data_IF_253646015557
#
_entry.id   IF_253646015557
#
_cell.length_a   1.000
_cell.length_b   1.000
_cell.length_c   1.000
_cell.angle_alpha   90.00
_cell.angle_beta   90.00
_cell.angle_gamma   90.00
#
_symmetry.space_group_name_H-M   'P 1'
#
loop_
_entity.id
_entity.type
_entity.pdbx_description
1 polymer ?
#
# COMPACT_ATOMS: atom_id res chain seq x y z
N UNK A 1 17.67 12.79 9.48
CA UNK A 1 18.77 12.40 8.20
C UNK A 1 20.16 13.02 8.57
N UNK A 2 20.39 13.56 8.04
CA UNK A 2 22.55 13.77 9.07
C UNK A 2 22.77 13.33 10.03
N UNK A 3 22.41 13.86 10.82
CA UNK A 3 22.39 12.79 12.68
C UNK A 3 22.39 11.69 12.39
N UNK A 4 21.44 10.82 11.60
CA UNK A 4 21.89 9.60 11.34
C UNK A 4 22.20 8.82 10.43
N UNK A 5 23.14 9.84 9.69
CA UNK A 5 23.83 9.18 8.06
C UNK A 5 23.39 8.41 7.15
N UNK A 6 21.64 8.40 7.51
CA UNK A 6 20.64 7.77 6.61
C UNK A 6 20.93 8.01 4.99
N UNK A 7 21.65 7.32 4.37
CA UNK A 7 21.78 7.50 2.97
C UNK A 7 20.27 6.85 2.11
N UNK A 8 19.51 5.64 2.11
CA UNK A 8 18.48 4.88 1.78
C UNK A 8 18.08 4.42 3.29
N UNK A 9 16.22 4.64 3.41
CA UNK A 9 15.39 4.31 4.19
C UNK A 9 13.98 4.79 4.37
N UNK A 10 13.60 4.91 5.49
CA UNK A 10 12.96 5.53 6.06
C UNK A 10 12.88 6.53 7.16
N UNK A 11 11.75 7.26 7.37
CA UNK A 11 11.70 8.29 8.51
C UNK A 11 10.44 7.52 8.79
N UNK A 12 10.25 7.40 10.25
CA UNK A 12 8.73 7.27 10.95
C UNK A 12 8.67 8.40 11.57
N UNK A 13 7.17 9.30 11.33
CA UNK A 13 6.69 10.08 12.31
C UNK A 13 5.54 9.80 12.41
N UNK A 14 5.40 10.02 14.14
CA UNK A 14 3.91 9.99 15.10
C UNK A 14 3.39 11.41 15.71
N UNK A 15 2.27 11.96 15.40
CA UNK A 15 2.23 12.81 16.41
C UNK A 15 0.95 12.18 17.15
N UNK A 16 0.90 12.24 18.21
CA UNK A 16 0.08 12.08 19.31
C UNK A 16 -0.81 13.37 20.14
N UNK A 17 -1.82 13.25 20.40
CA UNK A 17 -2.58 14.79 20.71
C UNK A 17 -1.52 15.37 22.04
N UNK A 18 -0.76 14.55 23.04
CA UNK A 18 -0.45 15.49 24.19
C UNK A 18 -0.83 13.92 25.49
N UNK A 19 -0.18 14.43 26.28
CA UNK A 19 -0.69 13.41 27.80
C UNK A 19 -1.49 14.44 28.73
N UNK A 20 -2.18 13.38 29.40
CA UNK A 20 -3.23 13.91 29.98
C UNK A 20 -3.56 12.46 30.52
N UNK A 21 -5.04 12.77 31.87
CA UNK A 21 -5.33 11.98 33.08
C UNK A 21 -6.51 11.25 31.89
N UNK A 22 -6.74 9.79 32.18
CA UNK A 22 -7.43 8.82 31.49
C UNK A 22 -8.95 9.82 31.29
N UNK A 23 -9.22 10.39 30.08
CA UNK A 23 -10.78 10.94 29.62
C UNK A 23 -11.04 11.23 27.57
N UNK A 24 -12.30 10.55 27.38
CA UNK A 24 -12.54 10.50 25.81
C UNK A 24 -12.47 12.50 25.93
N UNK A 25 -12.78 12.76 26.53
CA UNK A 25 -12.88 14.61 26.83
C UNK A 25 -11.78 15.03 27.23
N UNK A 26 -10.80 16.10 26.13
CA UNK A 26 -9.39 16.37 26.16
C UNK A 26 -9.31 17.74 26.42
N UNK A 27 -8.57 18.25 26.98
CA UNK A 27 -8.19 19.81 27.16
C UNK A 27 -8.14 20.61 26.25
N UNK A 28 -7.92 21.55 25.54
CA UNK A 28 -7.57 22.63 24.60
C UNK A 28 -6.42 23.10 24.42
N UNK A 29 -5.44 22.55 25.64
CA UNK A 29 -4.47 23.46 25.48
C UNK A 29 -3.38 22.29 25.51
N UNK A 30 -3.72 20.77 25.03
CA UNK A 30 -2.86 19.58 25.27
C UNK A 30 -1.92 20.25 24.24
N UNK A 31 -0.59 19.67 24.74
CA UNK A 31 0.53 19.62 23.75
C UNK A 31 0.82 18.91 23.39
N UNK A 32 1.15 18.72 21.62
CA UNK A 32 0.95 17.08 21.42
C UNK A 32 2.77 16.71 21.11
N UNK A 33 2.58 15.27 21.23
CA UNK A 33 3.78 14.92 21.52
C UNK A 33 4.14 14.30 19.92
N UNK A 34 5.59 14.51 19.58
CA UNK A 34 6.04 14.02 18.39
C UNK A 34 6.77 12.95 18.81
N UNK A 35 6.84 11.87 18.16
CA UNK A 35 7.77 10.98 18.13
C UNK A 35 8.49 10.41 16.68
N UNK A 36 9.86 10.82 16.21
CA UNK A 36 10.03 10.20 14.76
C UNK A 36 11.44 9.63 15.55
N UNK A 37 11.41 8.68 14.33
CA UNK A 37 13.09 7.75 13.90
C UNK A 37 13.41 7.55 12.30
N UNK A 38 14.68 7.32 12.34
CA UNK A 38 15.04 6.93 10.69
C UNK A 38 15.19 5.58 10.91
N UNK A 39 14.96 4.48 9.32
CA UNK A 39 14.95 3.02 9.73
C UNK A 39 15.77 3.59 8.82
N UNK A 40 17.27 2.77 8.62
CA UNK A 40 17.80 2.46 7.31
C UNK A 40 17.56 1.03 7.12
N UNK A 41 17.27 0.95 5.43
CA UNK A 41 16.63 -0.01 4.87
C UNK A 41 16.96 0.28 3.32
N UNK A 42 17.08 -1.07 2.75
CA UNK A 42 17.32 -1.28 1.53
C UNK A 42 15.82 -1.22 0.56
N UNK A 43 15.50 0.02 0.03
CA UNK A 43 14.19 0.07 -0.97
C UNK A 43 14.24 -0.38 -2.30
N UNK A 44 15.36 -0.49 -2.67
CA UNK A 44 15.52 -0.83 -4.20
C UNK A 44 16.30 -1.71 -4.55
N UNK A 45 16.29 -2.77 -5.23
CA UNK A 45 17.11 -3.89 -5.80
C UNK A 45 17.21 -5.28 -4.62
N UNK A 46 15.82 -5.13 -4.52
CA UNK A 46 15.01 -6.12 -3.40
C UNK A 46 14.66 -7.81 -4.29
N UNK A 47 14.82 -8.69 -3.70
CA UNK A 47 14.22 -10.01 -4.52
C UNK A 47 13.16 -9.76 -4.87
N UNK A 48 12.16 -9.02 -4.33
CA UNK A 48 10.63 -8.72 -4.61
C UNK A 48 10.28 -8.59 -5.72
N UNK A 49 11.28 -7.39 -6.06
CA UNK A 49 11.27 -6.55 -7.47
C UNK A 49 11.40 -7.72 -8.70
N UNK A 50 11.82 -9.05 -8.24
CA UNK A 50 12.17 -10.03 -9.38
C UNK A 50 11.06 -10.93 -9.40
N UNK A 51 10.70 -11.60 -8.16
CA UNK A 51 10.12 -12.55 -7.96
C UNK A 51 8.37 -12.03 -7.50
N UNK A 52 7.79 -10.75 -7.10
CA UNK A 52 6.54 -10.42 -6.82
C UNK A 52 6.43 -10.96 -5.29
N UNK A 53 5.26 -10.51 -5.07
CA UNK A 53 4.53 -10.46 -3.33
C UNK A 53 3.06 -11.53 -3.75
N UNK A 54 3.59 -12.71 -2.52
CA UNK A 54 2.08 -13.22 -2.08
C UNK A 54 1.07 -12.17 -1.54
N UNK A 55 -0.16 -12.31 -1.54
CA UNK A 55 -1.18 -11.67 -0.67
C UNK A 55 -2.26 -12.59 -0.57
N UNK A 56 -2.43 -12.46 0.51
CA UNK A 56 -3.85 -13.22 1.52
C UNK A 56 -4.81 -12.57 1.63
N UNK A 57 -6.05 -12.94 1.52
CA UNK A 57 -7.21 -12.62 1.27
C UNK A 57 -8.01 -12.28 2.78
N UNK A 58 -8.35 -11.52 3.37
CA UNK A 58 -8.78 -11.33 4.91
C UNK A 58 -9.86 -10.20 4.58
N UNK A 59 -11.25 -10.88 6.10
CA UNK A 59 -11.89 -9.47 6.03
C UNK A 59 -11.45 -8.23 6.69
N UNK A 60 -12.28 -7.16 6.33
CA UNK A 60 -11.71 -5.69 6.68
C UNK A 60 -12.44 -5.62 8.17
N UNK A 61 -11.67 -5.76 9.02
CA UNK A 61 -12.36 -5.22 10.53
C UNK A 61 -11.99 -3.93 10.89
N UNK A 62 -11.45 -3.15 9.99
CA UNK A 62 -11.24 -1.94 10.28
C UNK A 62 -12.33 -0.80 10.32
N UNK A 63 -12.47 0.12 11.47
CA UNK A 63 -13.35 1.29 11.44
C UNK A 63 -13.70 1.71 10.03
N UNK A 64 -14.57 3.26 9.91
CA UNK A 64 -15.39 3.67 9.16
C UNK A 64 -14.32 4.74 8.58
N UNK A 65 -13.42 5.32 9.07
CA UNK A 65 -13.10 6.72 8.58
C UNK A 65 -10.82 5.70 8.30
N UNK A 66 -11.06 5.19 7.30
CA UNK A 66 -9.74 4.72 6.79
C UNK A 66 -8.78 5.55 5.86
N UNK A 67 -9.56 6.75 5.97
CA UNK A 67 -9.10 7.91 4.97
C UNK A 67 -7.96 8.51 6.13
N UNK A 68 -8.06 8.27 7.64
CA UNK A 68 -7.45 8.86 8.58
C UNK A 68 -6.11 8.03 9.07
N UNK A 69 -4.91 8.39 8.49
CA UNK A 69 -3.41 8.09 8.80
C UNK A 69 -3.34 7.46 10.42
N UNK A 70 -4.42 7.17 11.03
CA UNK A 70 -4.37 6.98 12.42
C UNK A 70 -3.41 5.98 12.83
N UNK A 71 -2.80 6.24 14.54
CA UNK A 71 -1.87 4.80 15.30
C UNK A 71 -3.23 3.83 15.26
N UNK A 72 -3.77 3.77 15.52
CA UNK A 72 -5.11 2.80 15.59
C UNK A 72 -5.12 1.42 14.67
N UNK A 73 -3.74 1.36 14.92
CA UNK A 73 -3.67 0.05 13.45
C UNK A 73 -3.68 -1.54 13.97
N UNK A 74 -4.49 -2.00 15.23
CA UNK A 74 -4.58 -3.21 15.60
C UNK A 74 -5.39 -4.11 14.35
N UNK A 75 -6.54 -3.91 13.87
CA UNK A 75 -7.14 -4.98 12.54
C UNK A 75 -5.70 -4.93 11.52
N UNK A 76 -4.97 -4.37 11.07
CA UNK A 76 -3.77 -3.96 10.05
C UNK A 76 -2.86 -5.11 10.51
N UNK A 77 -2.50 -4.90 11.57
CA UNK A 77 -1.20 -5.83 12.43
C UNK A 77 -2.27 -7.51 12.17
N UNK A 78 -3.33 -7.46 12.73
CA UNK A 78 -4.26 -8.62 12.93
C UNK A 78 -4.31 -9.29 11.31
N UNK A 79 -4.62 -8.53 10.31
CA UNK A 79 -4.41 -9.02 9.09
C UNK A 79 -2.99 -9.75 8.46
N UNK A 80 -1.98 -8.38 9.05
CA UNK A 80 -0.53 -8.95 8.35
C UNK A 80 -0.24 -10.17 9.00
N UNK A 81 -0.29 -10.29 10.59
CA UNK A 81 0.18 -11.66 11.26
C UNK A 81 -0.76 -12.93 10.70
N UNK A 82 -2.14 -12.63 9.94
CA UNK A 82 -2.58 -14.13 9.40
C UNK A 82 -1.98 -13.80 7.90
N UNK A 83 -1.63 -12.96 7.30
CA UNK A 83 -0.82 -13.36 6.05
C UNK A 83 0.37 -13.83 6.06
N UNK A 84 1.22 -13.85 7.14
CA UNK A 84 2.36 -14.06 7.40
C UNK A 84 2.75 -15.31 7.91
N UNK A 85 1.89 -15.70 8.94
CA UNK A 85 1.51 -17.26 8.90
C UNK A 85 0.91 -18.12 7.76
N UNK A 86 0.31 -18.01 6.75
CA UNK A 86 -0.07 -18.42 5.20
C UNK A 86 1.09 -17.96 4.34
N UNK A 87 2.47 -17.79 4.46
CA UNK A 87 3.54 -17.57 4.06
C UNK A 87 3.51 -16.36 2.55
N UNK A 88 2.53 -15.52 3.19
CA UNK A 88 1.82 -14.53 2.20
C UNK A 88 2.77 -13.03 2.99
N UNK A 89 3.39 -12.03 2.03
CA UNK A 89 3.98 -10.93 2.72
C UNK A 89 2.90 -9.31 2.68
N UNK A 90 1.60 -9.78 2.31
CA UNK A 90 0.78 -8.61 2.57
C UNK A 90 -0.73 -9.42 2.54
N UNK A 91 -1.82 -9.06 2.92
CA UNK A 91 -2.70 -8.67 3.10
C UNK A 91 -3.85 -7.89 2.71
N UNK A 92 -5.08 -8.30 1.59
CA UNK A 92 -5.71 -7.69 1.08
C UNK A 92 -6.90 -7.75 1.62
N UNK A 93 -7.70 -7.17 2.17
CA UNK A 93 -8.71 -6.86 2.94
C UNK A 93 -10.19 -6.44 2.26
N UNK A 94 -11.01 -7.39 2.44
CA UNK A 94 -11.99 -7.47 1.98
C UNK A 94 -13.59 -7.06 2.51
N UNK A 95 -14.41 -6.26 2.21
CA UNK A 95 -15.49 -5.80 2.67
C UNK A 95 -17.02 -6.00 1.70
N UNK A 96 -17.92 -6.65 2.33
CA UNK A 96 -18.91 -6.70 0.77
C UNK A 96 -18.64 -7.13 -0.20
N UNK A 97 -17.25 -8.57 -0.31
CA UNK A 97 -17.20 -8.95 -1.25
C UNK A 97 -15.87 -8.15 -2.36
N UNK A 98 -15.50 -6.65 -2.08
CA UNK A 98 -15.01 -5.94 -2.78
C UNK A 98 -13.55 -5.73 -1.66
N UNK A 99 -12.33 -5.55 -2.32
CA UNK A 99 -11.12 -5.77 -2.21
C UNK A 99 -11.38 -3.65 -1.48
N UNK A 100 -11.28 -3.78 -0.42
CA UNK A 100 -10.94 -2.47 -0.27
C UNK A 100 -9.17 -1.76 -0.51
N UNK A 101 -8.84 -2.22 0.12
CA UNK A 101 -6.80 -1.85 0.29
C UNK A 101 -6.33 -3.26 1.08
N UNK A 102 -5.14 -3.55 0.87
CA UNK A 102 -4.14 -3.85 1.61
C UNK A 102 -3.99 -3.64 3.15
N UNK A 103 -3.19 -4.26 4.18
CA UNK A 103 -3.35 -3.91 5.09
C UNK A 103 -2.22 -2.70 5.52
N UNK A 104 -1.24 -2.64 4.65
CA UNK A 104 -0.39 -1.57 4.83
C UNK A 104 -0.09 -0.74 3.49
N UNK A 105 -1.09 -0.98 2.21
CA UNK A 105 -1.01 -0.69 0.75
C UNK A 105 -2.31 -0.53 -0.05
N UNK A 106 -1.86 0.46 -1.18
CA UNK A 106 -2.84 0.63 -1.88
C UNK A 106 -2.90 -1.04 -2.66
N UNK A 107 -4.21 -1.46 -3.40
CA UNK A 107 -4.38 -2.48 -4.13
C UNK A 107 -4.87 -2.11 -5.11
N UNK A 108 -4.37 -2.78 -6.58
CA UNK A 108 -4.62 -2.30 -8.03
C UNK A 108 -4.64 -3.99 -8.68
N UNK A 109 -5.29 -4.37 -9.71
CA UNK A 109 -5.34 -4.80 -10.65
C UNK A 109 -5.45 -4.14 -12.37
N UNK A 110 -4.69 -5.43 -13.09
CA UNK A 110 -4.60 -4.96 -14.68
C UNK A 110 -5.34 -5.77 -15.05
N UNK A 111 -6.38 -5.64 -16.08
CA UNK A 111 -7.63 -6.32 -16.38
C UNK A 111 -6.98 -6.78 -18.24
N UNK A 112 -7.54 -8.07 -18.62
CA UNK A 112 -7.27 -8.47 -20.20
C UNK A 112 -6.84 -7.22 -20.98
N UNK A 113 -8.28 -6.34 -20.76
CA UNK A 113 -7.95 -4.96 -21.83
C UNK A 113 -7.47 -4.28 -21.55
N UNK A 114 -6.13 -4.33 -20.79
CA UNK A 114 -4.87 -3.68 -20.43
C UNK A 114 -5.23 -2.33 -19.82
N UNK A 115 -6.23 -2.51 -18.67
CA UNK A 115 -6.65 -1.32 -17.86
C UNK A 115 -6.36 -1.49 -16.50
N UNK A 116 -5.63 -0.37 -15.92
CA UNK A 116 -5.25 -0.66 -14.26
C UNK A 116 -6.56 -0.38 -13.60
N UNK A 117 -6.97 -1.32 -12.52
CA UNK A 117 -8.20 -0.48 -11.61
C UNK A 117 -7.73 -0.35 -10.44
N UNK A 118 -8.38 0.57 -10.03
CA UNK A 118 -7.71 0.35 -8.34
C UNK A 118 -9.11 1.17 -7.61
N UNK A 119 -9.49 0.99 -6.61
CA UNK A 119 -10.57 1.94 -5.46
C UNK A 119 -10.10 2.99 -5.63
N UNK A 120 -11.10 4.19 -5.68
CA UNK A 120 -10.85 5.54 -5.70
C UNK A 120 -11.20 5.79 -3.68
N UNK A 121 -10.55 6.77 -3.91
CA UNK A 121 -10.60 7.28 -2.72
C UNK A 121 -11.91 7.77 -1.65
N UNK A 122 -11.88 7.47 -0.75
CA UNK A 122 -13.39 7.27 0.06
C UNK A 122 -12.57 7.24 1.39
N UNK A 123 -13.73 7.26 2.82
CA UNK A 123 -13.43 6.74 4.03
C UNK A 123 -12.87 5.30 3.93
N UNK A 124 -13.28 4.62 3.30
CA UNK A 124 -12.86 3.37 2.63
C UNK A 124 -11.55 3.08 2.45
N UNK A 125 -11.04 3.58 2.00
CA UNK A 125 -9.33 3.52 1.86
C UNK A 125 -8.35 4.73 1.90
N UNK A 126 -7.11 4.42 2.18
CA UNK A 126 -5.82 5.69 2.87
C UNK A 126 -5.41 6.39 1.56
N UNK A 127 -5.82 7.36 1.27
CA UNK A 127 -5.06 8.32 0.46
C UNK A 127 -3.54 8.47 0.29
N UNK A 128 -3.07 7.55 -0.58
CA UNK A 128 -2.09 6.93 -0.61
C UNK A 128 -0.67 7.76 -0.98
N UNK A 129 0.05 8.63 -0.81
CA UNK A 129 1.48 9.74 -1.35
C UNK A 129 1.65 8.95 -2.62
N UNK A 130 2.59 7.60 -2.75
CA UNK A 130 2.78 6.29 -3.35
C UNK A 130 1.43 6.34 -4.57
N UNK A 131 0.60 6.07 -4.30
CA UNK A 131 -0.58 5.77 -5.11
C UNK A 131 -1.11 7.23 -5.76
N UNK A 132 -1.09 8.33 -5.32
CA UNK A 132 -0.87 9.63 -6.09
C UNK A 132 -0.01 9.62 -7.37
N UNK A 133 1.25 9.63 -6.91
CA UNK A 133 2.11 9.72 -7.84
C UNK A 133 2.11 8.35 -8.95
N UNK A 134 1.92 7.53 -8.34
CA UNK A 134 1.80 6.62 -9.77
C UNK A 134 0.72 6.72 -10.39
N UNK A 135 -0.24 6.67 -10.06
CA UNK A 135 -1.75 7.12 -10.77
C UNK A 135 -1.40 8.27 -12.00
N UNK A 136 -0.93 9.69 -11.51
CA UNK A 136 -0.09 10.35 -12.19
C UNK A 136 0.87 9.61 -13.21
N UNK A 137 1.57 9.81 -12.98
CA UNK A 137 2.52 8.89 -13.58
C UNK A 137 1.95 8.01 -14.84
N UNK A 138 1.03 7.13 -14.90
CA UNK A 138 0.31 6.35 -15.37
C UNK A 138 -0.61 6.84 -16.63
N UNK A 139 -1.25 8.11 -16.02
CA UNK A 139 -1.87 8.83 -17.09
C UNK A 139 -1.18 9.90 -17.78
N UNK A 140 0.09 9.90 -17.98
CA UNK A 140 1.34 10.54 -18.24
C UNK A 140 1.65 9.56 -18.87
N UNK A 141 1.75 8.51 -18.81
CA UNK A 141 2.42 7.42 -20.02
C UNK A 141 1.27 6.79 -20.50
N UNK A 142 -0.14 7.30 -20.42
CA UNK A 142 -1.01 6.78 -21.72
C UNK A 142 -1.71 4.90 -21.51
N UNK A 143 -1.56 5.33 -19.91
CA UNK A 143 -2.20 3.91 -19.05
C UNK A 143 -3.39 4.50 -19.13
N UNK A 144 -4.68 3.17 -19.07
CA UNK A 144 -6.19 3.59 -19.26
C UNK A 144 -6.33 3.40 -17.25
N UNK A 145 -6.89 4.20 -16.46
CA UNK A 145 -7.07 4.21 -15.23
C UNK A 145 -8.53 4.03 -15.04
N UNK A 146 -9.01 3.01 -14.52
CA UNK A 146 -10.41 3.42 -13.72
C UNK A 146 -10.44 2.71 -12.35
N UNK A 147 -11.24 3.91 -11.49
CA UNK A 147 -11.47 4.27 -10.24
C UNK A 147 -12.52 3.53 -10.05
N UNK A 148 -12.76 2.40 -9.61
CA UNK A 148 -14.14 1.74 -9.21
C UNK A 148 -13.29 0.52 -7.99
N UNK A 149 -14.69 0.19 -7.44
CA UNK A 149 -14.09 -1.43 -6.33
C UNK A 149 -14.08 -2.64 -7.42
N UNK A 150 -13.31 -3.10 -7.18
CA UNK A 150 -13.16 -4.73 -7.59
C UNK A 150 -13.41 -5.79 -6.63
N UNK A 151 -13.72 -7.00 -7.26
CA UNK A 151 -14.07 -8.21 -6.38
C UNK A 151 -12.59 -8.78 -6.42
N UNK A 152 -12.80 -10.04 -5.19
CA UNK A 152 -11.67 -10.92 -5.14
C UNK A 152 -11.30 -11.85 -6.71
N UNK A 153 -12.78 -11.96 -6.54
CA UNK A 153 -12.70 -12.61 -8.33
C UNK A 153 -11.88 -12.23 -9.44
N UNK A 154 -12.56 -10.84 -10.24
CA UNK A 154 -11.88 -9.78 -10.69
C UNK A 154 -10.35 -10.13 -10.44
N UNK A 155 -9.89 -10.01 -9.26
CA UNK A 155 -8.38 -9.76 -9.19
C UNK A 155 -7.73 -11.31 -9.35
N UNK A 156 -8.03 -12.10 -9.35
CA UNK A 156 -7.90 -13.50 -9.61
C UNK A 156 -7.77 -13.86 -10.87
N UNK A 157 -8.80 -13.00 -11.84
CA UNK A 157 -8.72 -12.82 -13.18
C UNK A 157 -8.00 -11.74 -13.61
N UNK A 158 -6.91 -11.77 -13.07
CA UNK A 158 -6.40 -10.50 -13.87
C UNK A 158 -5.30 -10.93 -14.47
N UNK A 159 -4.60 -9.70 -15.34
CA UNK A 159 -3.92 -10.38 -16.28
C UNK A 159 -2.33 -10.12 -15.59
N UNK A 160 -2.60 -8.94 -14.49
CA UNK A 160 -1.20 -8.27 -13.49
C UNK A 160 -2.25 -8.24 -12.33
N UNK A 161 -1.80 -7.97 -11.05
CA UNK A 161 -1.81 -7.48 -9.69
C UNK A 161 -0.44 -6.52 -9.29
N UNK A 162 -1.29 -5.71 -8.48
CA UNK A 162 -0.30 -4.97 -7.55
C UNK A 162 -0.38 -4.47 -6.64
N UNK A 163 0.38 -3.68 -6.10
CA UNK A 163 -0.07 -2.55 -4.78
C UNK A 163 1.25 -1.60 -4.71
N UNK A 164 0.30 -0.88 -4.07
CA UNK A 164 1.67 0.98 -3.64
C UNK A 164 1.23 0.79 -2.32
N UNK A 165 2.94 1.43 -1.91
CA UNK A 165 3.41 1.65 -0.59
C UNK A 165 4.32 2.23 -0.29
N UNK A 166 4.53 3.33 0.47
CA UNK A 166 5.85 3.85 0.47
C UNK A 166 7.38 2.92 0.87
N UNK A 167 7.20 1.57 1.17
CA UNK A 167 8.16 0.96 1.66
C UNK A 167 8.45 -0.18 0.47
N UNK A 168 7.42 -0.62 -0.34
CA UNK A 168 7.48 -1.54 -1.82
C UNK A 168 7.50 -0.20 -2.67
N UNK A 169 7.27 1.19 -3.07
CA UNK A 169 6.85 1.85 -4.00
C UNK A 169 6.10 0.78 -4.81
N UNK A 170 6.15 0.43 -6.39
CA UNK A 170 4.80 -0.55 -7.01
C UNK A 170 5.87 -1.39 -7.16
N UNK A 171 4.78 -2.56 -6.83
CA UNK A 171 5.21 -4.21 -6.59
C UNK A 171 4.29 -4.96 -7.19
N UNK A 172 5.17 -6.13 -8.03
CA UNK A 172 3.65 -6.56 -8.99
C UNK A 172 3.28 -8.03 -7.68
N UNK A 173 2.26 -8.23 -7.39
CA UNK A 173 1.74 -9.13 -6.82
C UNK A 173 1.12 -10.36 -7.56
N UNK A 174 1.88 -11.71 -7.52
CA UNK A 174 2.05 -12.41 -8.48
C UNK A 174 1.06 -13.80 -8.22
N UNK A 175 0.65 -13.82 -6.69
CA UNK A 175 -0.08 -14.86 -6.44
C UNK A 175 -1.40 -14.36 -5.10
N UNK A 176 -2.50 -14.99 -5.31
CA UNK A 176 -3.44 -14.47 -4.19
C UNK A 176 -3.87 -15.75 -3.65
N UNK A 177 -4.27 -16.00 -2.32
CA UNK A 177 -4.19 -17.13 -1.63
C UNK A 177 -4.03 -18.50 -2.46
N UNK A 178 -2.90 -18.53 -2.56
CA UNK A 178 -2.24 -19.99 -2.84
C UNK A 178 -2.64 -19.69 -4.86
N UNK A 179 -3.04 -18.73 -5.13
CA UNK A 179 -3.43 -19.01 -6.84
C UNK A 179 -2.33 -17.86 -7.37
N UNK A 180 -1.89 -18.46 -8.49
CA UNK A 180 -1.48 -16.95 -9.49
C UNK A 180 -2.17 -16.18 -9.58
N UNK A 181 -1.60 -15.26 -9.94
CA UNK A 181 -2.23 -13.92 -11.10
C UNK A 181 -1.31 -14.26 -12.37
N UNK A 182 -2.34 -14.07 -13.66
CA UNK A 182 -2.00 -13.98 -14.69
C UNK A 182 -1.00 -15.66 -15.16
N UNK A 183 0.38 -15.65 -14.96
CA UNK A 183 1.17 -16.42 -15.44
C UNK A 183 1.75 -16.69 -14.15
N UNK A 184 1.72 -15.86 -12.86
CA UNK A 184 2.31 -16.27 -11.14
C UNK A 184 4.08 -15.53 -11.40
N UNK A 185 4.00 -14.66 -12.43
CA UNK A 185 4.91 -13.61 -12.23
C UNK A 185 5.06 -12.18 -12.48
N UNK A 186 5.66 -11.25 -12.46
CA UNK A 186 5.69 -9.88 -12.68
C UNK A 186 5.20 -9.17 -14.01
N UNK A 187 4.37 -8.97 -14.07
CA UNK A 187 3.95 -8.51 -15.47
C UNK A 187 4.51 -7.06 -16.06
N UNK A 188 4.53 -6.78 -17.33
CA UNK A 188 4.91 -5.54 -18.57
C UNK A 188 4.47 -4.48 -17.73
N UNK A 189 3.15 -4.37 -17.58
CA UNK A 189 2.41 -3.21 -17.23
C UNK A 189 3.06 -2.69 -16.02
N UNK A 190 2.64 -3.60 -15.11
CA UNK A 190 3.15 -3.13 -13.35
C UNK A 190 4.88 -2.79 -13.39
N UNK A 191 5.81 -3.65 -14.19
CA UNK A 191 7.30 -3.28 -14.09
C UNK A 191 7.28 -2.01 -14.82
N UNK A 192 6.88 -1.64 -16.33
CA UNK A 192 6.62 -0.31 -16.51
C UNK A 192 6.02 0.86 -15.55
N UNK A 193 5.10 0.91 -14.91
CA UNK A 193 4.62 1.57 -13.38
C UNK A 193 5.71 1.60 -13.01
N UNK A 194 6.30 0.69 -11.99
CA UNK A 194 7.92 0.60 -11.16
C UNK A 194 8.83 1.88 -11.69
N UNK A 195 9.14 1.52 -13.02
CA UNK A 195 10.63 1.94 -13.48
C UNK A 195 9.80 3.94 -13.63
N UNK A 196 8.74 3.74 -14.25
CA UNK A 196 8.34 5.23 -14.38
C UNK A 196 8.78 6.16 -12.72
N UNK A 197 7.80 5.37 -11.81
CA UNK A 197 8.01 5.88 -10.08
C UNK A 197 9.13 6.15 -10.18
N UNK A 198 10.10 4.57 -9.89
CA UNK A 198 11.32 5.09 -9.46
C UNK A 198 12.35 5.94 -9.99
N UNK A 199 12.17 6.21 -11.81
CA UNK A 199 12.65 7.20 -12.23
C UNK A 199 12.42 8.76 -11.71
N UNK A 200 10.69 8.86 -11.36
CA UNK A 200 10.17 10.19 -11.17
C UNK A 200 10.91 10.18 -9.40
N UNK A 201 10.67 9.31 -8.89
CA UNK A 201 11.72 9.17 -7.54
C UNK A 201 12.73 9.67 -7.06
N UNK A 202 13.46 9.47 -8.12
CA UNK A 202 14.87 9.49 -8.48
C UNK A 202 15.48 11.44 -9.10
N UNK A 203 14.54 11.94 -9.63
CA UNK A 203 14.27 13.28 -10.49
C UNK A 203 14.04 14.09 -9.44
N UNK A 204 12.89 13.82 -8.37
CA UNK A 204 12.64 14.84 -7.62
C UNK A 204 13.29 14.20 -6.09
N UNK A 205 13.57 13.28 -5.66
CA UNK A 205 14.96 13.07 -4.63
C UNK A 205 15.73 14.42 -4.19
N UNK A 206 15.59 15.46 -3.27
CA UNK A 206 16.41 16.50 -2.70
C UNK A 206 17.71 16.29 -2.09
#
# INVERSE_FOLDING_TARGET
>A
IADNNLVEGMIYLQLTRGAEDRNFLFSADLKPTLVMFTQAKKLIGTPVEEVGIAVKSVPDQRWERRDIKSVCLLPQVMAKRIAKAEGCDEAWMIENGFVTEGASSTAYIVTADKKIITRGNSNKTLPGCTRLAALQLAKEAGFTLEERPFTLEEALNADEACLTSASNFVVSVTKIDGKPVGNGKPGPMVSRLRALYLENARRTAI
#
